data_IF_379081039149
#
_entry.id   IF_379081039149
#
_cell.length_a   1.000
_cell.length_b   1.000
_cell.length_c   1.000
_cell.angle_alpha   90.00
_cell.angle_beta   90.00
_cell.angle_gamma   90.00
#
_symmetry.space_group_name_H-M   'P 1'
#
loop_
_entity.id
_entity.type
_entity.pdbx_description
1 polymer ?
#
# COMPACT_ATOMS: atom_id res chain seq x y z
N UNK A 1 44.01 -48.89 -22.18
CA UNK A 1 43.40 -48.71 -21.11
C UNK A 1 42.79 -47.46 -20.86
N UNK A 2 43.37 -46.20 -21.45
CA UNK A 2 43.65 -44.62 -20.68
C UNK A 2 41.88 -43.87 -21.24
N UNK A 3 41.94 -44.33 -22.76
CA UNK A 3 41.14 -43.76 -23.22
C UNK A 3 39.44 -43.74 -22.78
N UNK A 4 39.35 -44.86 -22.18
CA UNK A 4 37.21 -45.16 -21.31
C UNK A 4 37.62 -44.14 -20.64
N UNK A 5 38.85 -43.92 -19.44
CA UNK A 5 37.96 -43.24 -18.40
C UNK A 5 38.40 -41.77 -18.53
N UNK A 6 38.74 -41.47 -20.03
CA UNK A 6 38.50 -40.00 -20.34
C UNK A 6 36.75 -39.37 -20.58
N UNK A 7 36.77 -40.54 -21.09
CA UNK A 7 34.96 -40.52 -21.60
C UNK A 7 33.96 -40.36 -20.39
N UNK A 8 34.43 -41.17 -19.64
CA UNK A 8 33.19 -41.18 -18.35
C UNK A 8 33.30 -39.70 -17.53
N UNK A 9 34.25 -39.03 -17.29
CA UNK A 9 34.82 -38.02 -16.27
C UNK A 9 34.66 -37.00 -17.04
N UNK A 10 34.33 -36.54 -18.45
CA UNK A 10 34.56 -35.41 -18.73
C UNK A 10 32.74 -35.12 -19.06
N UNK A 11 31.76 -36.09 -18.92
CA UNK A 11 30.39 -35.37 -19.15
C UNK A 11 29.74 -35.57 -17.51
N UNK A 12 30.90 -36.10 -16.73
CA UNK A 12 30.28 -36.43 -15.37
C UNK A 12 30.77 -34.87 -14.61
N UNK A 13 31.98 -34.63 -14.81
CA UNK A 13 32.47 -33.35 -14.37
C UNK A 13 31.41 -32.26 -15.45
N UNK A 14 30.61 -32.24 -16.42
CA UNK A 14 29.64 -30.81 -17.00
C UNK A 14 28.70 -31.76 -15.83
N UNK A 15 27.76 -32.24 -16.07
CA UNK A 15 26.78 -32.57 -15.27
C UNK A 15 27.40 -32.35 -13.55
N UNK A 16 28.06 -32.61 -12.66
CA UNK A 16 28.25 -32.34 -11.72
C UNK A 16 28.54 -30.43 -11.53
N UNK A 17 29.32 -30.06 -12.62
CA UNK A 17 29.56 -28.59 -12.66
C UNK A 17 28.00 -27.37 -13.01
N UNK A 18 27.17 -28.67 -13.53
CA UNK A 18 25.97 -27.56 -13.77
C UNK A 18 24.93 -27.99 -13.03
N UNK A 19 25.16 -28.85 -11.89
CA UNK A 19 24.13 -29.41 -10.73
C UNK A 19 24.61 -28.29 -9.56
N UNK A 20 25.99 -27.67 -10.29
CA UNK A 20 26.52 -26.49 -9.16
C UNK A 20 26.07 -25.07 -9.12
N UNK A 21 26.38 -24.99 -10.98
CA UNK A 21 25.83 -23.91 -11.13
C UNK A 21 24.07 -24.00 -10.67
N UNK A 22 23.32 -24.61 -10.71
CA UNK A 22 21.90 -24.95 -10.83
C UNK A 22 21.68 -24.45 -9.08
N UNK A 23 22.50 -25.01 -8.69
CA UNK A 23 22.17 -24.98 -6.79
C UNK A 23 22.83 -23.37 -6.53
N UNK A 24 23.41 -23.21 -7.00
CA UNK A 24 24.00 -21.35 -6.55
C UNK A 24 23.29 -20.72 -7.54
N UNK A 25 22.11 -20.15 -8.43
CA UNK A 25 21.38 -19.86 -8.70
C UNK A 25 20.24 -20.18 -7.85
N UNK A 26 19.84 -20.89 -7.46
CA UNK A 26 18.57 -21.16 -6.80
C UNK A 26 18.75 -20.51 -5.59
N UNK A 27 20.17 -20.34 -4.31
CA UNK A 27 20.67 -19.80 -3.72
C UNK A 27 20.60 -18.53 -3.95
N UNK A 28 21.11 -17.85 -4.74
CA UNK A 28 21.00 -16.54 -5.00
C UNK A 28 18.83 -16.51 -5.11
N UNK A 29 18.31 -16.91 -5.66
CA UNK A 29 16.77 -16.40 -5.39
C UNK A 29 16.62 -16.67 -4.46
N UNK A 30 16.63 -17.58 -3.44
CA UNK A 30 16.52 -17.73 -1.98
C UNK A 30 16.90 -16.42 -1.64
N UNK A 31 17.99 -16.11 -1.49
CA UNK A 31 18.35 -14.47 -0.83
C UNK A 31 17.97 -13.59 -0.49
N UNK A 32 17.58 -12.96 -2.45
CA UNK A 32 16.97 -12.35 -2.64
C UNK A 32 15.65 -12.13 -2.00
N UNK A 33 14.54 -13.04 -2.22
CA UNK A 33 13.22 -13.45 -1.73
C UNK A 33 13.23 -13.19 -0.47
N UNK A 34 14.68 -13.73 0.38
CA UNK A 34 14.33 -13.22 1.92
C UNK A 34 14.74 -11.68 2.13
N UNK A 35 15.59 -10.99 1.40
CA UNK A 35 15.78 -10.11 1.58
C UNK A 35 14.47 -8.83 1.75
N UNK A 36 13.94 -9.55 0.64
CA UNK A 36 12.20 -8.52 0.32
C UNK A 36 11.00 -9.01 1.94
N UNK A 37 11.53 -10.34 1.75
CA UNK A 37 10.90 -11.02 2.64
C UNK A 37 10.61 -10.81 4.32
N UNK A 38 12.30 -10.63 4.66
CA UNK A 38 12.44 -10.24 6.32
C UNK A 38 11.67 -8.29 6.55
N UNK A 39 11.22 -7.60 5.68
CA UNK A 39 10.48 -7.05 5.97
C UNK A 39 8.99 -7.58 6.30
N UNK A 40 8.22 -8.03 5.63
CA UNK A 40 7.08 -8.74 6.41
C UNK A 40 7.12 -10.05 6.87
N UNK A 41 7.98 -10.57 7.33
CA UNK A 41 8.10 -11.71 7.51
C UNK A 41 8.80 -11.59 9.19
N UNK A 42 9.88 -10.74 9.62
CA UNK A 42 9.64 -9.94 10.78
C UNK A 42 8.34 -10.01 11.40
N UNK A 43 8.11 -10.56 12.91
CA UNK A 43 6.82 -10.66 13.02
C UNK A 43 6.85 -9.20 13.74
N UNK A 44 6.89 -8.12 13.67
CA UNK A 44 6.12 -6.89 14.15
C UNK A 44 5.10 -7.65 15.16
N UNK A 45 5.10 -7.52 16.30
CA UNK A 45 5.00 -8.01 17.73
C UNK A 45 3.31 -7.00 17.83
N UNK A 46 3.09 -7.31 16.81
CA UNK A 46 1.19 -7.09 16.67
C UNK A 46 0.40 -8.48 16.43
N UNK A 47 0.59 -9.31 18.07
CA UNK A 47 -0.40 -10.29 17.85
C UNK A 47 -2.34 -9.79 17.10
N UNK A 48 -2.61 -10.70 16.18
CA UNK A 48 -3.82 -10.52 15.93
C UNK A 48 -4.68 -9.57 17.33
N UNK A 49 -5.10 -8.22 16.50
CA UNK A 49 -5.85 -7.55 17.83
C UNK A 49 -7.25 -8.05 17.67
N UNK A 50 -7.60 -8.73 19.48
CA UNK A 50 -8.81 -9.40 19.37
C UNK A 50 -9.76 -8.69 19.29
N UNK A 51 -11.31 -9.03 18.79
CA UNK A 51 -12.33 -7.94 18.85
C UNK A 51 -12.53 -7.17 20.05
N UNK A 52 -12.13 -8.29 21.02
CA UNK A 52 -12.48 -7.27 22.34
C UNK A 52 -11.45 -6.16 22.43
N UNK A 53 -10.38 -5.82 22.04
CA UNK A 53 -9.15 -4.94 22.46
C UNK A 53 -9.32 -3.87 21.61
N UNK A 54 -10.37 -4.14 20.18
CA UNK A 54 -10.74 -3.04 18.82
C UNK A 54 -12.22 -2.80 19.72
N UNK A 55 -12.71 -3.59 20.60
CA UNK A 55 -14.40 -2.59 21.16
C UNK A 55 -14.29 -1.65 22.03
N UNK A 56 -12.65 -2.19 23.02
CA UNK A 56 -12.90 -1.86 23.98
C UNK A 56 -12.17 0.01 23.96
N UNK A 57 -10.93 0.11 22.33
CA UNK A 57 -10.15 0.90 22.12
C UNK A 57 -11.34 2.06 21.26
N UNK A 58 -12.35 1.33 20.93
CA UNK A 58 -13.49 2.09 20.25
C UNK A 58 -14.92 2.33 21.17
N UNK A 59 -14.45 2.12 22.31
CA UNK A 59 -15.25 2.64 23.05
C UNK A 59 -14.88 3.33 23.76
N UNK A 60 -13.48 3.80 24.49
CA UNK A 60 -12.62 4.98 24.82
C UNK A 60 -12.88 5.64 23.53
N UNK A 61 -12.64 5.98 22.36
CA UNK A 61 -12.71 6.85 21.36
C UNK A 61 -13.91 7.05 21.28
N UNK A 62 -15.08 6.62 21.44
CA UNK A 62 -16.19 6.75 21.35
C UNK A 62 -16.98 8.00 22.80
N UNK A 63 -16.38 7.86 23.67
CA UNK A 63 -17.37 8.17 25.13
C UNK A 63 -16.54 9.58 24.75
N UNK A 64 -16.02 10.84 24.50
CA UNK A 64 -15.95 11.90 24.27
C UNK A 64 -16.08 12.62 23.05
N UNK A 65 -17.59 13.20 23.31
CA UNK A 65 -17.71 14.73 22.37
C UNK A 65 -17.31 16.11 23.30
N UNK A 66 -15.88 15.80 23.59
CA UNK A 66 -15.49 17.26 24.13
C UNK A 66 -14.75 18.13 23.14
N UNK A 67 -16.18 19.30 23.08
CA UNK A 67 -15.27 20.49 22.34
C UNK A 67 -14.02 21.37 23.17
N UNK A 68 -13.73 22.45 22.69
CA UNK A 68 -12.69 23.33 23.38
C UNK A 68 -11.46 23.18 23.59
N UNK A 69 -10.17 23.08 23.23
CA UNK A 69 -9.59 24.62 23.38
C UNK A 69 -8.14 24.16 22.09
N UNK A 70 -8.33 25.88 21.86
CA UNK A 70 -7.08 26.32 21.16
C UNK A 70 -6.06 26.77 21.47
N UNK A 71 -4.77 26.15 20.96
CA UNK A 71 -3.70 26.27 21.59
C UNK A 71 -3.18 27.60 20.74
N UNK A 72 -2.84 28.77 21.47
CA UNK A 72 -2.13 30.00 21.33
C UNK A 72 -0.90 29.90 20.43
N UNK A 73 -0.15 30.71 19.82
CA UNK A 73 0.94 30.07 19.16
C UNK A 73 1.81 30.69 19.73
N UNK A 74 2.88 29.60 19.26
CA UNK A 74 4.80 30.24 19.35
C UNK A 74 5.14 30.37 18.35
N UNK A 75 6.18 31.15 18.15
CA UNK A 75 6.33 31.75 16.51
C UNK A 75 7.89 30.93 16.31
N UNK A 76 7.51 30.53 15.07
CA UNK A 76 8.94 30.59 13.79
C UNK A 76 8.47 29.18 13.02
N UNK A 77 8.25 29.31 11.67
CA UNK A 77 8.13 28.68 10.65
C UNK A 77 7.35 29.49 9.48
N UNK A 78 8.23 29.67 8.42
CA UNK A 78 7.71 30.71 7.15
C UNK A 78 6.39 30.00 6.66
N UNK A 79 5.67 31.08 6.29
CA UNK A 79 4.02 30.03 6.01
C UNK A 79 4.13 29.45 4.43
N UNK A 80 3.86 27.92 4.44
CA UNK A 80 3.90 27.38 3.58
C UNK A 80 2.74 27.45 2.97
N UNK A 81 2.77 27.79 1.22
CA UNK A 81 1.85 28.61 0.94
C UNK A 81 0.30 27.04 0.98
N UNK A 82 -0.52 28.25 1.19
CA UNK A 82 -2.21 28.13 1.49
C UNK A 82 -2.26 26.31 0.93
N UNK A 83 -2.22 25.76 1.94
CA UNK A 83 -2.19 24.08 1.74
C UNK A 83 -4.25 24.24 2.25
N UNK A 84 -5.07 24.34 1.11
CA UNK A 84 -6.27 23.70 1.67
C UNK A 84 -6.78 22.34 2.63
N UNK A 85 -7.66 22.31 3.28
CA UNK A 85 -7.54 21.64 4.37
C UNK A 85 -8.35 20.64 3.65
N UNK A 86 -7.25 19.31 3.84
CA UNK A 86 -7.57 18.19 3.55
C UNK A 86 -9.21 17.45 4.19
N UNK A 87 -9.61 17.00 3.35
CA UNK A 87 -11.20 16.24 3.72
C UNK A 87 -11.01 15.06 2.82
N UNK A 88 -11.86 13.86 3.97
CA UNK A 88 -12.34 12.85 3.13
C UNK A 88 -13.82 12.59 2.46
N UNK A 89 -13.62 11.58 1.80
CA UNK A 89 -15.12 11.40 0.76
C UNK A 89 -15.30 9.97 0.98
N UNK A 90 -16.23 9.37 1.12
CA UNK A 90 -16.28 8.07 1.24
C UNK A 90 -17.23 7.78 0.18
N UNK A 91 -16.37 7.05 -1.12
CA UNK A 91 -17.10 6.44 -1.73
C UNK A 91 -17.52 4.79 -2.02
N UNK A 92 -18.12 4.03 -2.72
CA UNK A 92 -18.30 2.70 -3.64
C UNK A 92 -17.32 1.88 -2.87
N UNK A 93 -15.84 2.19 -3.59
CA UNK A 93 -14.75 1.82 -3.89
C UNK A 93 -14.05 1.65 -2.46
N UNK A 94 -14.63 2.48 -1.32
CA UNK A 94 -13.28 3.45 -1.00
C UNK A 94 -13.21 4.58 -0.28
N UNK A 95 -12.33 4.64 0.41
CA UNK A 95 -12.19 6.44 1.14
C UNK A 95 -11.23 7.19 0.49
N UNK A 96 -11.32 8.64 -0.46
CA UNK A 96 -10.61 9.47 -0.82
C UNK A 96 -10.57 10.41 0.27
N UNK A 97 -8.92 10.66 0.28
CA UNK A 97 -8.34 11.62 0.65
C UNK A 97 -7.98 12.90 -0.22
N UNK A 98 -8.44 14.12 -0.21
CA UNK A 98 -7.62 15.36 -1.18
C UNK A 98 -7.97 16.36 -0.27
N UNK A 99 -7.04 17.26 -0.77
CA UNK A 99 -6.91 18.82 -0.85
C UNK A 99 -7.80 19.23 -2.04
N UNK A 100 -7.69 20.82 -2.05
CA UNK A 100 -8.01 21.69 -3.11
C UNK A 100 -7.01 21.44 -4.66
N UNK A 101 -6.03 20.88 -4.51
CA UNK A 101 -4.74 21.19 -5.53
C UNK A 101 -4.30 19.89 -5.59
N UNK A 102 -4.93 18.50 -5.25
CA UNK A 102 -4.95 17.67 -5.53
C UNK A 102 -5.62 16.29 -4.26
N UNK A 103 -4.66 15.21 -4.98
CA UNK A 103 -5.82 13.61 -4.08
C UNK A 103 -3.89 13.14 -3.30
N UNK A 104 -4.47 13.28 -2.02
CA UNK A 104 -3.39 12.38 -0.85
C UNK A 104 -3.74 11.06 -0.72
N UNK A 105 -4.50 10.81 -0.70
CA UNK A 105 -4.76 9.30 -0.68
C UNK A 105 -5.79 8.79 -0.96
N UNK A 106 -5.49 7.18 -1.47
CA UNK A 106 -7.11 6.39 -2.00
C UNK A 106 -6.73 5.41 -0.83
N UNK A 107 -7.79 4.90 -0.19
CA UNK A 107 -8.06 3.38 0.42
C UNK A 107 -8.67 2.61 -0.06
N UNK A 108 -8.92 1.85 -0.64
CA UNK A 108 -9.93 0.91 -0.79
C UNK A 108 -10.85 0.74 0.00
N UNK A 109 -11.89 0.20 -0.86
CA UNK A 109 -12.85 -0.70 0.43
C UNK A 109 -12.74 -2.20 0.40
N UNK A 110 -13.14 -3.37 1.12
CA UNK A 110 -13.24 -4.59 0.91
C UNK A 110 -13.54 -5.05 -0.21
N UNK A 111 -13.06 -5.85 -1.29
CA UNK A 111 -12.80 -6.37 -2.69
C UNK A 111 -12.69 -5.13 -3.63
N UNK A 112 -12.28 -4.26 -3.44
CA UNK A 112 -11.69 -3.27 -4.60
C UNK A 112 -9.96 -3.25 -4.01
N UNK A 113 -9.60 -3.00 -4.84
CA UNK A 113 -7.86 -2.72 -5.34
C UNK A 113 -7.82 -1.20 -5.66
N UNK A 114 -6.53 -0.23 -5.22
CA UNK A 114 -6.17 1.16 -6.15
C UNK A 114 -6.11 0.41 -7.62
N UNK A 115 -6.34 1.31 -8.50
CA UNK A 115 -5.89 0.96 -9.90
C UNK A 115 -5.07 1.66 -10.25
N UNK A 116 -5.87 3.34 -10.13
CA UNK A 116 -4.85 4.19 -10.71
C UNK A 116 -4.79 5.16 -9.97
N UNK A 117 -4.02 5.88 -9.07
CA UNK A 117 -3.73 7.38 -8.10
C UNK A 117 -2.88 8.77 -8.99
N UNK A 118 -3.56 9.37 -9.26
CA UNK A 118 -2.84 10.52 -9.86
C UNK A 118 -3.05 11.97 -8.74
N UNK A 119 -2.52 13.14 -9.18
CA UNK A 119 -3.19 14.50 -7.98
C UNK A 119 -4.74 14.57 -8.52
N UNK A 120 -5.29 14.39 -9.67
CA UNK A 120 -6.36 14.64 -9.46
C UNK A 120 -7.06 13.87 -10.27
N UNK A 121 -7.28 12.56 -10.54
CA UNK A 121 -8.10 11.79 -10.79
C UNK A 121 -7.52 10.22 -9.82
N UNK A 122 -8.40 9.41 -9.85
CA UNK A 122 -8.28 7.77 -9.17
C UNK A 122 -9.34 7.10 -9.65
N UNK A 123 -8.72 5.75 -9.86
CA UNK A 123 -9.73 5.13 -9.95
C UNK A 123 -9.66 3.30 -8.80
N UNK A 124 -10.63 3.36 -8.35
CA UNK A 124 -11.24 1.65 -7.32
C UNK A 124 -11.51 0.92 -8.79
N UNK A 125 -10.82 -0.28 -8.62
CA UNK A 125 -11.40 -1.71 -8.99
C UNK A 125 -11.82 -2.77 -8.28
N UNK A 126 -12.92 -3.49 -8.49
CA UNK A 126 -13.00 -4.50 -7.88
C UNK A 126 -11.97 -5.78 -8.12
N UNK A 127 -11.65 -6.15 -7.03
CA UNK A 127 -10.23 -7.28 -7.33
C UNK A 127 -11.39 -9.45 -8.07
N UNK A 128 -12.49 -8.79 -7.81
CA UNK A 128 -13.65 -9.65 -8.33
C UNK A 128 -14.70 -8.97 -9.41
N UNK A 129 -15.04 -9.32 -10.65
CA UNK A 129 -16.03 -8.46 -11.13
C UNK A 129 -15.44 -7.32 -12.67
N UNK A 130 -16.01 -6.64 -12.68
CA UNK A 130 -15.90 -5.64 -13.20
C UNK A 130 -16.15 -4.27 -13.25
N UNK A 131 -16.64 -3.89 -11.83
CA UNK A 131 -17.13 -2.66 -11.08
C UNK A 131 -16.11 -1.54 -10.85
N UNK A 132 -15.80 -0.44 -11.55
CA UNK A 132 -14.99 0.52 -11.11
C UNK A 132 -15.82 1.87 -10.62
N UNK A 133 -15.05 2.41 -10.03
CA UNK A 133 -15.06 3.66 -8.92
C UNK A 133 -13.85 4.45 -10.03
N UNK A 134 -14.79 5.62 -10.23
CA UNK A 134 -13.62 6.63 -10.40
C UNK A 134 -13.86 7.62 -9.72
N UNK A 135 -12.92 8.67 -9.89
CA UNK A 135 -12.65 9.81 -8.78
C UNK A 135 -12.35 10.99 -9.21
N UNK A 136 -12.81 11.83 -9.71
CA UNK A 136 -12.02 13.22 -9.99
C UNK A 136 -12.18 14.64 -9.57
N UNK A 137 -11.00 15.37 -9.21
CA UNK A 137 -10.91 16.61 -8.41
C UNK A 137 -11.56 17.79 -9.46
N UNK A 138 -12.49 18.14 -8.72
CA UNK A 138 -13.14 18.52 -10.08
C UNK A 138 -13.39 20.62 -10.08
N UNK A 139 -12.79 20.68 -8.51
CA UNK A 139 -11.91 22.11 -8.14
C UNK A 139 -11.87 22.00 -6.14
N UNK A 140 -12.22 23.53 -6.15
CA UNK A 140 -12.27 23.79 -4.68
C UNK A 140 -13.17 24.86 -4.34
N UNK A 141 -14.16 24.54 -3.13
CA UNK A 141 -15.15 25.81 -3.15
C UNK A 141 -15.23 26.43 -1.76
N UNK A 142 -14.75 26.91 -1.02
CA UNK A 142 -14.57 27.47 -0.09
C UNK A 142 -13.26 26.83 1.29
N UNK A 143 -11.88 26.92 0.28
CA UNK A 143 -11.01 26.06 0.53
C UNK A 143 -11.46 24.05 1.01
N UNK A 144 -12.61 24.03 0.65
CA UNK A 144 -13.15 22.56 0.31
C UNK A 144 -12.91 21.94 -1.36
N UNK A 145 -12.52 20.77 -1.16
CA UNK A 145 -11.96 19.99 -2.12
C UNK A 145 -13.43 19.41 -2.89
N UNK A 146 -13.57 19.61 -4.08
CA UNK A 146 -15.12 18.85 -5.24
C UNK A 146 -14.47 18.19 -5.76
N UNK A 147 -14.86 16.79 -5.22
CA UNK A 147 -14.88 15.30 -6.12
C UNK A 147 -16.07 14.98 -6.79
N UNK A 148 -15.90 14.47 -8.37
CA UNK A 148 -17.13 14.07 -8.44
C UNK A 148 -16.42 12.30 -9.06
N UNK A 149 -17.42 11.54 -8.76
CA UNK A 149 -17.57 10.47 -8.39
C UNK A 149 -18.15 9.74 -9.75
N UNK A 150 -18.19 8.35 -10.33
CA UNK A 150 -18.95 7.98 -10.95
C UNK A 150 -18.72 6.30 -10.53
N UNK A 151 -19.67 5.35 -10.54
CA UNK A 151 -19.77 4.39 -10.50
C UNK A 151 -19.90 3.56 -11.86
N UNK A 152 -19.16 2.37 -12.10
CA UNK A 152 -19.31 1.73 -13.44
C UNK A 152 -19.52 0.32 -13.04
N UNK A 153 -20.53 -0.62 -13.90
CA UNK A 153 -20.28 -1.84 -13.39
C UNK A 153 -19.81 -2.72 -14.69
#
# INVERSE_FOLDING_TARGET
MRLIDRLGRLPLVIVLGWIVAAFLAVMVGVVGIGLVGSGLLTPRQGAAVTEEEVRQALEETSAEPSSSRLPSPSPSSPPSPDQGTARSFPTAGGIVVAECDRILSLSPAQGFEVHEQDDDEGEFRAVRGRDRVKVELTGCDQGTPRLRIRADD
#
